data_IF_281122349111
#
_entry.id   IF_281122349111
#
_cell.length_a   1.000
_cell.length_b   1.000
_cell.length_c   1.000
_cell.angle_alpha   90.00
_cell.angle_beta   90.00
_cell.angle_gamma   90.00
#
_symmetry.space_group_name_H-M   'P 1'
#
loop_
_entity.id
_entity.type
_entity.pdbx_description
1 polymer ?
#
# COMPACT_ATOMS: atom_id res chain seq x y z
N UNK A 1 14.03 23.55 -13.00
CA UNK A 1 14.43 24.00 -11.32
C UNK A 1 12.50 24.07 -11.06
N UNK A 2 11.42 24.49 -11.52
CA UNK A 2 10.30 24.56 -11.05
C UNK A 2 10.38 23.10 -10.81
N UNK A 3 10.63 21.92 -10.99
CA UNK A 3 9.18 20.83 -10.43
C UNK A 3 10.07 20.61 -9.37
N UNK A 4 11.35 20.61 -9.12
CA UNK A 4 11.98 20.45 -7.86
C UNK A 4 11.56 21.24 -6.08
N UNK A 5 10.94 22.16 -6.77
CA UNK A 5 10.36 23.43 -5.59
C UNK A 5 9.15 22.70 -5.81
N UNK A 6 8.46 22.45 -6.29
CA UNK A 6 6.99 21.62 -6.41
C UNK A 6 7.02 20.53 -5.75
N UNK A 7 7.83 19.66 -6.21
CA UNK A 7 7.93 18.11 -5.06
C UNK A 7 8.33 18.57 -3.31
N UNK A 8 9.38 19.77 -3.35
CA UNK A 8 9.75 20.12 -1.63
C UNK A 8 8.47 20.18 -1.39
N UNK A 9 7.28 21.42 -2.21
CA UNK A 9 6.17 21.62 -1.19
C UNK A 9 5.09 20.20 -0.99
N UNK A 10 5.05 19.58 -1.81
CA UNK A 10 4.26 17.85 -1.80
C UNK A 10 4.75 17.45 -0.78
N UNK A 11 6.66 17.06 -0.76
CA UNK A 11 6.89 16.80 0.55
C UNK A 11 7.55 16.88 1.63
N UNK A 12 7.05 18.37 2.42
CA UNK A 12 6.66 19.14 3.06
C UNK A 12 5.38 18.98 3.49
N UNK A 13 4.20 18.97 2.59
CA UNK A 13 2.70 17.96 3.25
C UNK A 13 2.48 17.10 3.23
N UNK A 14 2.28 16.64 4.64
CA UNK A 14 2.12 15.02 5.25
C UNK A 14 0.98 14.73 4.58
N UNK A 15 -0.40 15.72 4.32
CA UNK A 15 -1.41 14.76 3.20
C UNK A 15 -1.33 14.82 1.80
N UNK A 16 -0.48 14.99 1.96
CA UNK A 16 0.01 15.21 0.15
C UNK A 16 0.39 14.19 0.04
N UNK A 17 1.60 13.38 0.82
CA UNK A 17 2.37 11.99 0.91
C UNK A 17 1.71 11.29 1.51
N UNK A 18 0.35 10.99 2.70
CA UNK A 18 -0.65 9.60 2.45
C UNK A 18 -1.18 9.48 1.26
N UNK A 19 -2.20 11.08 0.68
CA UNK A 19 -2.75 11.15 -0.59
C UNK A 19 -1.79 9.92 -1.91
N UNK A 20 -0.55 10.23 -2.00
CA UNK A 20 0.02 9.86 -2.80
C UNK A 20 0.38 8.55 -2.38
N UNK A 21 0.91 8.50 -1.13
CA UNK A 21 0.82 6.46 -0.63
C UNK A 21 -0.30 5.71 -1.05
N UNK A 22 -1.79 6.28 -1.06
CA UNK A 22 -3.09 5.83 -0.82
C UNK A 22 -3.38 5.43 -2.66
N UNK A 23 -2.70 6.56 -3.62
CA UNK A 23 -2.72 6.85 -5.01
C UNK A 23 -1.84 5.73 -5.26
N UNK A 24 -0.62 5.29 -5.12
CA UNK A 24 0.29 4.28 -5.44
C UNK A 24 0.12 2.71 -5.07
N UNK A 25 -0.75 2.39 -3.53
CA UNK A 25 -1.01 1.45 -2.93
C UNK A 25 -2.51 1.05 -3.92
N UNK A 26 -3.82 1.76 -4.75
CA UNK A 26 -4.57 1.56 -5.40
C UNK A 26 -4.37 1.76 -6.42
N UNK A 27 -3.56 1.79 -7.55
CA UNK A 27 -2.57 1.29 -7.99
C UNK A 27 -1.99 0.19 -8.74
N UNK A 28 -1.83 0.00 -7.58
CA UNK A 28 -1.01 -1.67 -7.53
C UNK A 28 -1.89 -3.24 -7.53
N UNK A 29 -3.19 -2.30 -6.52
CA UNK A 29 -3.80 -2.78 -6.16
C UNK A 29 -5.04 -3.11 -7.61
N UNK A 30 -5.42 -2.42 -8.17
CA UNK A 30 -5.91 -2.83 -9.50
C UNK A 30 -5.22 -3.47 -10.28
N UNK A 31 -3.66 -2.88 -10.05
CA UNK A 31 -3.26 -4.10 -11.26
C UNK A 31 -2.95 -5.53 -11.06
N UNK A 32 -3.05 -5.94 -9.70
CA UNK A 32 -3.38 -7.17 -8.91
C UNK A 32 -4.70 -7.62 -9.55
N UNK A 33 -5.84 -7.16 -9.39
CA UNK A 33 -7.23 -7.25 -9.77
C UNK A 33 -7.26 -8.04 -11.47
N UNK A 34 -6.63 -6.87 -12.70
CA UNK A 34 -6.27 -7.48 -13.50
C UNK A 34 -5.53 -8.17 -14.34
N UNK A 35 -4.18 -8.23 -13.59
CA UNK A 35 -2.86 -8.84 -13.85
C UNK A 35 -2.87 -10.66 -13.38
N UNK A 36 -3.82 -10.69 -12.03
CA UNK A 36 -2.93 -11.98 -11.43
C UNK A 36 -4.88 -12.52 -10.74
N UNK A 37 -6.00 -11.91 -10.69
CA UNK A 37 -7.23 -12.48 -10.44
C UNK A 37 -7.78 -12.64 -11.45
N UNK A 38 -8.60 -13.26 -11.36
CA UNK A 38 -9.75 -13.91 -12.47
C UNK A 38 -10.56 -13.90 -11.75
N UNK A 39 -11.34 -12.40 -11.73
CA UNK A 39 -12.63 -11.72 -11.38
C UNK A 39 -13.43 -12.03 -12.24
N UNK A 40 -14.63 -12.92 -11.74
CA UNK A 40 -15.94 -12.63 -12.57
C UNK A 40 -16.63 -11.56 -12.79
N UNK A 41 -15.68 -10.59 -13.45
CA UNK A 41 -16.92 -9.06 -13.12
C UNK A 41 -17.69 -9.04 -14.53
N UNK A 42 -18.88 -9.22 -14.18
CA UNK A 42 -20.14 -8.57 -15.14
C UNK A 42 -20.87 -7.34 -14.95
N UNK A 43 -20.46 -6.53 -15.89
CA UNK A 43 -21.97 -4.86 -15.34
C UNK A 43 -20.60 -4.22 -14.80
N UNK A 44 -20.80 -3.14 -15.27
CA UNK A 44 -20.71 -1.51 -14.76
C UNK A 44 -20.35 -1.42 -13.42
N UNK A 45 -21.48 -1.70 -12.92
CA UNK A 45 -21.57 -1.34 -11.62
C UNK A 45 -20.89 -2.39 -10.69
N UNK A 46 -20.71 -3.67 -11.45
CA UNK A 46 -19.50 -4.24 -10.66
C UNK A 46 -17.70 -3.81 -10.43
N UNK A 47 -17.75 -3.23 -11.90
CA UNK A 47 -16.33 -2.90 -11.93
C UNK A 47 -16.02 -0.90 -11.42
N UNK A 48 -17.25 -0.39 -11.02
CA UNK A 48 -16.84 0.75 -10.47
C UNK A 48 -16.56 0.61 -9.00
N UNK A 49 -17.57 -0.36 -8.03
CA UNK A 49 -17.19 -0.92 -6.60
C UNK A 49 -15.69 -1.52 -6.68
N UNK A 50 -15.27 -2.52 -8.28
CA UNK A 50 -14.41 -2.83 -8.00
C UNK A 50 -13.17 -1.74 -8.08
N UNK A 51 -13.11 -0.62 -8.78
CA UNK A 51 -12.19 0.74 -8.58
C UNK A 51 -12.12 1.40 -7.44
N UNK A 52 -13.44 1.49 -6.64
CA UNK A 52 -13.17 2.53 -4.99
C UNK A 52 -12.99 1.61 -4.26
N UNK A 53 -13.20 0.74 -3.88
CA UNK A 53 -12.94 -0.25 -2.96
C UNK A 53 -12.24 -0.24 -2.14
N UNK A 54 -10.58 -0.40 -3.09
CA UNK A 54 -9.03 -0.48 -2.79
C UNK A 54 -8.78 1.35 -1.90
N UNK A 55 -9.71 2.25 -2.43
CA UNK A 55 -9.81 3.35 -1.99
C UNK A 55 -10.37 3.53 -0.85
N UNK A 56 -11.03 2.88 -0.83
CA UNK A 56 -11.85 3.62 0.99
C UNK A 56 -10.82 2.47 1.73
N UNK A 57 -11.03 1.44 1.70
CA UNK A 57 -9.27 0.50 2.64
C UNK A 57 -8.75 1.86 3.08
N UNK A 58 -7.68 1.67 2.14
CA UNK A 58 -6.15 2.35 1.75
C UNK A 58 -6.75 3.64 2.65
N UNK A 59 -7.85 4.53 2.00
CA UNK A 59 -7.48 5.60 2.97
C UNK A 59 -8.08 5.56 4.94
N UNK A 60 -8.76 4.29 4.88
CA UNK A 60 -8.43 3.88 6.42
C UNK A 60 -7.21 3.95 6.54
N UNK A 61 -6.89 3.00 6.70
CA UNK A 61 -5.63 2.46 7.11
C UNK A 61 -4.02 3.66 7.43
N UNK A 62 -3.92 4.12 5.90
CA UNK A 62 -3.18 4.95 5.69
C UNK A 62 -3.23 6.48 6.45
N UNK A 63 -5.03 6.65 6.86
CA UNK A 63 -4.99 7.66 7.47
C UNK A 63 -5.00 7.51 8.69
N UNK A 64 -4.74 6.33 9.35
CA UNK A 64 -4.53 6.52 10.52
C UNK A 64 -3.34 6.43 10.86
N UNK A 65 -1.89 7.24 9.91
CA UNK A 65 -0.84 7.83 9.95
C UNK A 65 -0.83 9.20 10.22
N UNK A 66 -2.09 9.91 10.39
CA UNK A 66 -2.13 11.66 10.27
C UNK A 66 -2.28 11.56 11.81
N UNK A 67 -3.33 10.86 12.61
CA UNK A 67 -3.13 10.67 14.35
C UNK A 67 -2.04 11.02 14.64
N UNK A 68 -0.61 10.61 14.71
CA UNK A 68 0.22 10.87 14.64
C UNK A 68 1.12 12.15 14.69
N UNK A 69 1.31 13.14 15.76
CA UNK A 69 1.36 14.84 16.08
C UNK A 69 2.80 15.08 14.79
N UNK A 70 3.96 13.89 15.49
CA UNK A 70 5.13 14.69 15.06
C UNK A 70 5.58 14.05 13.64
N UNK A 71 6.16 14.43 12.49
CA UNK A 71 6.07 14.10 11.02
C UNK A 71 7.38 12.87 10.72
N UNK A 72 8.39 12.91 11.91
CA UNK A 72 9.02 11.53 11.82
C UNK A 72 8.31 9.98 11.79
N UNK A 73 7.86 9.88 13.22
CA UNK A 73 7.03 8.58 13.02
C UNK A 73 5.86 8.51 11.97
N UNK A 74 5.37 9.38 11.94
CA UNK A 74 4.22 9.46 10.60
C UNK A 74 4.26 8.88 9.67
N UNK A 75 5.57 9.16 9.34
CA UNK A 75 6.33 8.61 8.04
C UNK A 75 6.83 6.81 8.26
N UNK A 76 7.21 6.96 8.95
CA UNK A 76 7.81 6.17 9.24
C UNK A 76 6.41 4.56 9.59
N UNK A 77 5.47 5.09 10.06
CA UNK A 77 4.35 3.84 10.46
C UNK A 77 3.49 3.96 8.85
N UNK A 78 3.40 5.11 8.45
CA UNK A 78 3.02 5.16 7.06
C UNK A 78 3.65 3.18 6.22
N UNK A 79 4.95 3.87 6.02
CA UNK A 79 6.03 2.87 5.69
C UNK A 79 5.25 1.75 6.08
N UNK A 80 5.52 1.29 7.14
CA UNK A 80 4.69 0.03 7.99
C UNK A 80 3.67 -0.15 7.38
N UNK A 81 2.61 0.26 7.89
CA UNK A 81 1.21 0.57 7.03
C UNK A 81 1.54 -0.26 5.64
N UNK A 82 2.29 0.72 4.80
CA UNK A 82 2.13 0.13 3.28
C UNK A 82 2.89 -1.09 2.91
N UNK A 83 4.17 -1.72 4.40
CA UNK A 83 4.86 -2.60 3.96
C UNK A 83 3.64 -4.25 4.26
N UNK A 84 2.37 -3.78 5.38
CA UNK A 84 1.77 -4.59 6.02
C UNK A 84 0.39 -5.12 4.91
N UNK A 85 0.53 -3.73 4.11
CA UNK A 85 -0.57 -3.97 2.89
C UNK A 85 -0.43 -4.47 2.26
N UNK A 86 1.06 -4.13 1.53
CA UNK A 86 1.59 -5.10 0.42
C UNK A 86 1.76 -6.32 0.42
N UNK A 87 2.57 -6.82 1.62
CA UNK A 87 2.56 -8.01 1.99
C UNK A 87 1.29 -8.82 2.01
N UNK A 88 0.10 -8.44 2.96
CA UNK A 88 -1.10 -9.29 2.80
C UNK A 88 -1.83 -8.98 1.15
N UNK A 89 -1.44 -8.33 0.17
CA UNK A 89 -2.24 -7.71 -0.58
C UNK A 89 -1.03 -9.54 -1.63
N UNK A 90 0.22 -9.48 -1.37
CA UNK A 90 0.90 -10.47 -2.21
C UNK A 90 0.94 -11.92 -1.47
N UNK A 91 0.50 -11.96 -0.31
CA UNK A 91 -0.12 -13.30 0.31
C UNK A 91 -1.23 -13.99 -0.79
N UNK A 92 -2.30 -12.46 -0.35
CA UNK A 92 -3.21 -12.87 -1.21
C UNK A 92 -3.70 -13.35 -2.89
N UNK A 93 -2.18 -12.65 -3.94
CA UNK A 93 -2.13 -13.41 -4.77
C UNK A 93 -1.19 -14.73 -5.14
N UNK A 94 -0.17 -14.99 -4.35
CA UNK A 94 0.17 -16.03 -4.01
C UNK A 94 -1.14 -16.93 -3.78
N UNK A 95 -1.92 -16.65 -2.62
CA UNK A 95 -2.24 -17.76 -2.42
C UNK A 95 -3.61 -17.93 -3.94
N UNK A 96 -4.09 -16.88 -4.06
CA UNK A 96 -4.86 -16.96 -5.27
C UNK A 96 -4.61 -18.06 -6.58
N UNK A 97 -3.23 -17.89 -6.98
CA UNK A 97 -2.43 -18.85 -7.92
C UNK A 97 -2.36 -19.83 -7.60
N UNK A 98 -2.44 -20.43 -6.45
CA UNK A 98 -2.23 -21.85 -5.79
C UNK A 98 -3.80 -22.26 -5.93
N UNK A 99 -4.56 -21.51 -5.35
CA UNK A 99 -5.92 -22.20 -4.59
C UNK A 99 -7.20 -21.54 -5.15
N UNK A 100 -7.02 -20.31 -6.11
CA UNK A 100 -8.24 -19.81 -7.14
C UNK A 100 -9.40 -19.61 -5.88
N UNK A 101 -8.62 -19.10 -4.75
CA UNK A 101 -9.29 -18.40 -3.79
C UNK A 101 -8.72 -17.22 -3.12
N UNK A 102 -9.33 -16.47 -2.12
CA UNK A 102 -8.56 -15.52 -1.17
C UNK A 102 -8.30 -15.78 -0.08
N UNK A 103 -7.27 -15.45 0.71
CA UNK A 103 -7.54 -15.86 2.22
C UNK A 103 -8.22 -15.59 2.71
N UNK A 104 -8.77 -16.49 3.51
CA UNK A 104 -10.15 -15.98 4.28
C UNK A 104 -9.35 -16.74 5.63
N UNK A 105 -10.47 -15.95 7.25
CA UNK A 105 -9.94 -16.53 8.13
C UNK A 105 -10.40 -17.59 8.68
N UNK A 106 -10.79 -18.39 8.14
CA UNK A 106 -11.06 -19.81 8.18
C UNK A 106 -9.55 -20.69 7.56
N UNK A 107 -9.44 -20.28 6.23
CA UNK A 107 -7.55 -20.43 5.86
C UNK A 107 -6.67 -20.30 6.35
N UNK A 108 -6.65 -19.10 7.36
CA UNK A 108 -5.57 -19.04 8.58
C UNK A 108 -5.72 -19.53 9.40
N UNK A 109 -6.95 -20.15 9.86
CA UNK A 109 -7.20 -20.87 11.01
C UNK A 109 -7.37 -21.92 10.57
N UNK A 110 -6.69 -22.46 9.97
CA UNK A 110 -6.16 -24.34 9.04
C UNK A 110 -5.04 -23.99 8.71
N UNK A 111 -3.88 -22.49 9.12
CA UNK A 111 -2.82 -22.54 8.19
C UNK A 111 -2.08 -23.45 8.02
N UNK A 112 -1.65 -24.39 9.12
CA UNK A 112 -0.76 -25.73 9.85
C UNK A 112 -1.11 -26.77 8.37
N UNK A 113 -2.17 -26.75 7.70
CA UNK A 113 -2.42 -27.55 6.74
C UNK A 113 -2.22 -26.92 5.49
N UNK A 114 -2.17 -25.80 5.05
CA UNK A 114 -2.09 -24.56 4.33
C UNK A 114 -0.78 -24.22 4.28
N UNK A 115 0.34 -24.12 5.21
CA UNK A 115 1.40 -24.02 5.14
C UNK A 115 2.21 -25.21 4.30
N UNK A 116 1.93 -26.18 4.82
CA UNK A 116 2.86 -27.42 4.22
C UNK A 116 2.23 -27.71 2.72
N UNK A 117 1.50 -27.07 1.92
CA UNK A 117 1.09 -26.54 0.81
C UNK A 117 2.09 -26.19 0.30
N UNK A 118 2.21 -24.85 0.62
CA UNK A 118 2.54 -23.38 0.52
C UNK A 118 4.30 -23.51 0.10
N UNK A 119 4.35 -24.00 1.50
CA UNK A 119 5.96 -23.99 1.53
C UNK A 119 7.16 -24.61 0.34
N UNK A 120 6.00 -26.15 -0.19
CA UNK A 120 6.89 -26.19 -1.37
C UNK A 120 6.78 -25.61 -2.78
N UNK A 121 5.72 -24.66 -3.25
CA UNK A 121 5.27 -24.63 -3.55
C UNK A 121 4.97 -22.59 -4.06
N UNK A 122 5.05 -22.10 -2.99
CA UNK A 122 5.41 -20.71 -3.01
C UNK A 122 6.33 -19.89 -4.01
N UNK A 123 7.92 -20.52 -3.84
CA UNK A 123 8.86 -20.17 -4.78
C UNK A 123 8.27 -19.81 -6.35
N UNK A 124 7.88 -21.13 -6.97
CA UNK A 124 7.49 -21.76 -8.09
C UNK A 124 6.09 -20.71 -8.62
N UNK A 125 5.42 -20.17 -7.94
CA UNK A 125 4.45 -19.34 -8.05
C UNK A 125 4.52 -18.05 -8.28
N UNK A 126 5.94 -17.52 -8.35
CA UNK A 126 6.72 -16.37 -8.19
C UNK A 126 6.56 -16.16 -9.86
N UNK A 127 6.13 -14.68 -10.06
CA UNK A 127 5.76 -14.16 -11.17
C UNK A 127 6.78 -12.95 -11.66
N UNK A 128 7.96 -13.03 -12.64
CA UNK A 128 8.70 -11.55 -12.57
C UNK A 128 8.17 -10.76 -12.70
N UNK A 129 6.87 -10.16 -13.20
CA UNK A 129 6.01 -8.98 -12.72
C UNK A 129 5.83 -8.74 -11.32
N UNK A 130 5.75 -9.45 -10.26
CA UNK A 130 5.62 -9.18 -8.72
C UNK A 130 6.46 -8.09 -8.43
N UNK A 131 7.58 -8.07 -9.13
CA UNK A 131 8.30 -6.74 -8.11
C UNK A 131 7.65 -5.58 -8.69
N UNK A 132 6.60 -5.43 -9.66
CA UNK A 132 5.81 -4.33 -9.67
C UNK A 132 5.22 -3.90 -8.39
N UNK A 133 4.28 -5.16 -7.62
CA UNK A 133 4.07 -4.73 -6.02
C UNK A 133 4.79 -4.31 -4.83
N UNK A 134 5.73 -4.40 -5.33
CA UNK A 134 7.49 -3.89 -4.00
C UNK A 134 8.20 -2.34 -4.82
N UNK A 135 7.35 -1.86 -6.14
CA UNK A 135 7.90 -0.82 -6.43
C UNK A 135 7.84 0.85 -5.36
N UNK A 136 6.12 0.87 -5.15
CA UNK A 136 5.75 1.62 -4.21
C UNK A 136 6.83 1.92 -2.91
N UNK A 137 6.92 0.55 -2.53
CA UNK A 137 8.18 0.72 -0.81
C UNK A 137 9.25 1.20 -1.56
N UNK A 138 9.86 0.59 -2.50
CA UNK A 138 11.62 1.48 -2.66
C UNK A 138 11.37 2.75 -3.21
N UNK A 139 10.35 3.13 -3.56
CA UNK A 139 10.16 4.63 -4.26
C UNK A 139 9.98 5.44 -3.03
N UNK A 140 9.11 4.90 -1.95
CA UNK A 140 8.68 5.69 -0.90
C UNK A 140 10.04 5.28 0.38
N UNK A 141 10.96 4.78 0.39
CA UNK A 141 12.41 4.40 1.01
C UNK A 141 13.49 5.22 0.15
N UNK A 142 13.09 5.96 -0.95
CA UNK A 142 14.06 6.50 -1.55
C UNK A 142 13.45 7.65 -1.30
N UNK A 143 12.32 8.38 -1.49
CA UNK A 143 11.44 9.32 -0.91
C UNK A 143 12.22 10.02 0.53
N UNK A 144 11.93 8.78 1.58
CA UNK A 144 12.73 9.05 2.91
C UNK A 144 14.20 9.66 3.23
N UNK A 145 14.84 8.50 2.27
CA UNK A 145 16.24 8.62 2.23
C UNK A 145 16.75 10.19 1.76
N UNK A 146 16.32 10.89 0.56
CA UNK A 146 16.16 11.73 -0.15
C UNK A 146 15.83 13.14 0.67
N UNK A 147 14.79 12.94 1.44
CA UNK A 147 14.47 13.92 2.53
C UNK A 147 15.38 13.88 3.74
N UNK A 148 16.14 12.98 4.17
CA UNK A 148 16.67 12.93 5.33
C UNK A 148 18.07 13.51 4.91
N UNK A 149 18.64 13.13 3.88
CA UNK A 149 19.67 13.67 2.63
C UNK A 149 19.81 14.98 2.99
N UNK A 150 18.57 15.56 2.35
CA UNK A 150 18.48 16.96 1.58
C UNK A 150 18.03 18.23 3.37
N UNK A 151 18.04 17.74 4.64
CA UNK A 151 17.47 17.88 5.41
C UNK A 151 16.00 19.26 5.70
N UNK A 152 14.97 18.41 4.56
CA UNK A 152 14.05 19.08 4.28
C UNK A 152 13.32 18.99 5.53
N UNK A 153 12.51 19.91 5.93
CA UNK A 153 11.95 19.81 7.12
C UNK A 153 10.02 19.59 6.83
N UNK A 154 9.78 18.31 7.43
CA UNK A 154 8.25 18.51 7.04
C UNK A 154 7.85 19.03 8.04
N UNK A 155 6.40 19.70 7.21
CA UNK A 155 5.57 20.32 8.53
C UNK A 155 4.31 19.70 9.25
N UNK A 156 5.05 20.31 10.60
CA UNK A 156 3.40 19.43 11.36
C UNK A 156 2.17 19.57 10.90
N UNK A 157 1.52 18.97 11.08
CA UNK A 157 0.01 19.61 10.83
C UNK A 157 -0.35 20.55 11.32
N UNK A 158 -1.27 21.94 10.87
CA UNK A 158 -1.86 22.68 11.45
C UNK A 158 -2.99 22.69 12.08
N UNK A 159 -3.67 20.87 11.82
CA UNK A 159 -4.68 20.78 12.62
C UNK A 159 -4.43 20.55 14.71
N UNK A 160 -3.34 20.63 14.90
CA UNK A 160 -2.68 20.33 16.21
C UNK A 160 -2.60 21.43 16.87
N UNK A 161 -3.09 22.62 16.41
CA UNK A 161 -2.53 24.20 17.59
C UNK A 161 -3.90 24.00 18.34
N UNK A 162 -3.63 24.09 19.55
CA UNK A 162 -4.84 24.54 20.77
C UNK A 162 -5.76 25.96 20.21
N UNK A 163 -7.03 25.30 20.17
CA UNK A 163 -7.49 27.20 20.23
C UNK A 163 -6.73 27.53 22.05
N UNK A 164 -6.32 28.80 21.80
CA UNK A 164 -5.60 29.13 23.32
C UNK A 164 -6.91 30.31 23.06
#
# INVERSE_FOLDING_TARGET
MIYVTQLKKLCQNRLAIVLTAVFFFWLKTITAYYADFSLGVEGTIQYFILWINPIATTLLFFGLSLYIKKPKPTLAILLIIDILNTLLLYLNIIFYREFTDFITVKSVLGFSKVSQGLSGSSFSLMKPHDVIYWLDIAVFIGLLVWLKVKKIPIKSNPVSKPMA
#
